data_IF_809553623214
#
_entry.id   IF_809553623214
#
_cell.length_a   1.000
_cell.length_b   1.000
_cell.length_c   1.000
_cell.angle_alpha   90.00
_cell.angle_beta   90.00
_cell.angle_gamma   90.00
#
_symmetry.space_group_name_H-M   'P 1'
#
loop_
_entity.id
_entity.type
_entity.pdbx_description
1 polymer ?
#
# COMPACT_ATOMS: atom_id res chain seq x y z
N UNK A 1 -5.40 -18.10 -3.07
CA UNK A 1 -5.60 -16.82 -2.15
C UNK A 1 -7.44 -17.15 -1.86
N UNK A 2 -6.92 -16.91 -0.40
CA UNK A 2 -8.79 -16.97 0.22
C UNK A 2 -8.76 -15.72 -0.05
N UNK A 3 -8.98 -14.83 -1.16
CA UNK A 3 -9.57 -13.82 -0.49
C UNK A 3 -10.94 -13.46 -0.73
N UNK A 4 -11.53 -14.70 -0.92
CA UNK A 4 -12.97 -14.55 -0.51
C UNK A 4 -13.32 -14.45 0.91
N UNK A 5 -12.83 -15.92 1.58
CA UNK A 5 -12.99 -15.66 2.99
C UNK A 5 -12.07 -14.30 3.43
N UNK A 6 -11.16 -13.62 2.70
CA UNK A 6 -10.84 -12.59 3.78
C UNK A 6 -11.90 -11.14 3.58
N UNK A 7 -12.99 -11.32 2.19
CA UNK A 7 -13.86 -10.41 1.74
C UNK A 7 -15.22 -10.45 3.13
N UNK A 8 -15.48 -11.94 3.14
CA UNK A 8 -16.46 -12.41 4.45
C UNK A 8 -15.97 -11.75 5.49
N UNK A 9 -15.03 -12.07 5.92
CA UNK A 9 -13.92 -11.61 7.56
C UNK A 9 -14.73 -10.36 7.16
N UNK A 10 -14.24 -9.43 6.53
CA UNK A 10 -14.03 -7.80 6.14
C UNK A 10 -15.28 -7.38 6.69
N UNK A 11 -16.66 -7.80 5.60
CA UNK A 11 -18.32 -7.58 5.97
C UNK A 11 -18.20 -8.07 7.80
N UNK A 12 -17.96 -8.86 8.03
CA UNK A 12 -18.23 -9.41 9.51
C UNK A 12 -17.49 -8.11 10.26
N UNK A 13 -16.37 -7.68 10.51
CA UNK A 13 -15.75 -6.69 11.10
C UNK A 13 -16.42 -5.40 10.87
N UNK A 14 -16.84 -5.09 9.53
CA UNK A 14 -17.37 -3.60 9.30
C UNK A 14 -18.63 -3.91 9.92
N UNK A 15 -19.66 -4.72 10.24
CA UNK A 15 -20.89 -5.26 10.82
C UNK A 15 -20.83 -4.54 12.35
N UNK A 16 -19.54 -5.79 13.06
CA UNK A 16 -19.43 -5.65 14.02
C UNK A 16 -18.83 -3.99 14.64
N UNK A 17 -18.45 -3.44 13.87
CA UNK A 17 -18.03 -1.72 14.38
C UNK A 17 -19.15 -1.02 14.41
N UNK A 18 -20.06 -1.22 13.27
CA UNK A 18 -21.62 -0.65 12.85
C UNK A 18 -22.00 -0.73 14.11
N UNK A 19 -22.50 -1.90 14.75
CA UNK A 19 -23.03 -2.22 15.81
C UNK A 19 -22.77 -1.74 17.23
N UNK A 20 -21.28 -2.07 17.80
CA UNK A 20 -20.95 -1.20 18.47
C UNK A 20 -21.38 0.17 18.39
N UNK A 21 -20.83 0.84 17.25
CA UNK A 21 -20.87 2.40 17.11
C UNK A 21 -22.46 3.10 17.75
N UNK A 22 -23.89 2.05 16.95
CA UNK A 22 -25.16 2.32 16.93
C UNK A 22 -25.25 1.74 18.69
N UNK A 23 -24.19 0.78 19.51
CA UNK A 23 -24.93 0.46 20.33
C UNK A 23 -24.52 1.76 21.55
N UNK A 24 -22.70 2.46 21.36
CA UNK A 24 -22.72 3.42 21.80
C UNK A 24 -21.90 3.12 22.95
N UNK A 25 -20.95 1.91 22.73
CA UNK A 25 -20.06 0.75 23.42
C UNK A 25 -18.67 1.90 24.25
N UNK A 26 -18.21 1.88 25.14
CA UNK A 26 -17.49 2.51 25.62
C UNK A 26 -16.15 2.53 24.40
N UNK A 27 -15.09 3.21 25.22
CA UNK A 27 -14.09 3.51 24.02
C UNK A 27 -12.63 2.60 23.97
N UNK A 28 -12.58 1.68 25.02
CA UNK A 28 -11.90 0.44 25.41
C UNK A 28 -12.10 -0.40 24.57
N UNK A 29 -13.70 -0.93 24.61
CA UNK A 29 -14.40 -1.74 23.30
C UNK A 29 -14.06 -1.64 22.13
N UNK A 30 -14.69 -0.36 21.69
CA UNK A 30 -14.16 -0.05 20.25
C UNK A 30 -13.01 0.72 19.93
N UNK A 31 -12.09 0.32 20.87
CA UNK A 31 -10.48 0.49 20.36
C UNK A 31 -9.99 -0.87 20.07
N UNK A 32 -10.69 -1.93 21.00
CA UNK A 32 -10.37 -3.06 20.75
C UNK A 32 -10.82 -3.59 19.33
N UNK A 33 -11.84 -3.50 18.80
CA UNK A 33 -12.25 -3.89 17.59
C UNK A 33 -11.80 -2.66 16.53
N UNK A 34 -11.67 -1.68 16.66
CA UNK A 34 -10.26 -0.67 15.32
C UNK A 34 -9.05 -1.54 15.44
N UNK A 35 -8.54 -2.05 16.29
CA UNK A 35 -7.44 -2.64 16.32
C UNK A 35 -7.68 -3.84 15.75
N UNK A 36 -8.33 -4.73 16.10
CA UNK A 36 -8.52 -6.19 15.12
C UNK A 36 -9.15 -5.65 13.83
N UNK A 37 -9.33 -5.08 13.43
CA UNK A 37 -9.58 -4.60 12.15
C UNK A 37 -8.77 -3.61 11.61
N UNK A 38 -7.46 -3.28 11.87
CA UNK A 38 -6.15 -2.87 11.70
C UNK A 38 -5.57 -3.71 11.53
N UNK A 39 -5.13 -4.96 12.49
CA UNK A 39 -4.78 -6.19 12.10
C UNK A 39 -5.24 -6.81 10.97
N UNK A 40 -6.48 -6.88 10.35
CA UNK A 40 -7.08 -7.89 9.23
C UNK A 40 -6.46 -7.13 7.79
N UNK A 41 -6.06 -5.75 8.11
CA UNK A 41 -5.69 -5.14 6.75
C UNK A 41 -4.34 -5.71 6.47
N UNK A 42 -3.60 -5.71 8.00
CA UNK A 42 -2.15 -6.15 7.96
C UNK A 42 -2.42 -7.39 7.43
N UNK A 43 -2.86 -8.09 7.44
CA UNK A 43 -2.96 -9.75 7.27
C UNK A 43 -2.73 -9.69 5.94
N UNK A 44 -3.71 -8.46 5.52
CA UNK A 44 -3.92 -8.71 3.79
C UNK A 44 -2.71 -7.97 3.20
N UNK A 45 -2.26 -7.23 3.76
CA UNK A 45 -0.67 -6.16 3.30
C UNK A 45 0.20 -7.31 2.73
N UNK A 46 0.29 -7.95 4.03
CA UNK A 46 1.38 -9.10 4.45
C UNK A 46 1.45 -10.25 2.94
N UNK A 47 -0.32 -10.83 2.93
CA UNK A 47 -0.39 -11.67 1.94
C UNK A 47 0.43 -11.20 0.34
N UNK A 48 -0.34 -10.10 0.09
CA UNK A 48 -0.06 -9.53 -0.96
C UNK A 48 1.46 -8.71 -1.39
N UNK A 49 2.39 -8.72 -0.08
CA UNK A 49 3.69 -8.72 -0.13
C UNK A 49 4.39 -10.13 -0.50
N UNK A 50 4.05 -11.48 -0.02
CA UNK A 50 4.14 -12.70 -0.40
C UNK A 50 4.22 -13.06 -1.46
N UNK A 51 2.97 -12.88 -2.06
CA UNK A 51 2.40 -13.09 -3.60
C UNK A 51 2.98 -12.29 -4.74
N UNK A 52 3.76 -10.82 -4.16
CA UNK A 52 4.25 -9.91 -5.11
C UNK A 52 5.64 -10.47 -5.05
N UNK A 53 6.58 -11.02 -4.18
CA UNK A 53 7.59 -11.54 -4.23
C UNK A 53 8.11 -12.88 -4.81
N UNK A 54 6.41 -13.40 -5.04
CA UNK A 54 6.46 -15.02 -6.24
C UNK A 54 6.22 -14.43 -7.68
N UNK A 55 5.04 -13.79 -7.79
CA UNK A 55 4.68 -13.08 -8.77
C UNK A 55 4.25 -11.70 -8.77
N UNK A 56 4.69 -10.88 -8.97
CA UNK A 56 4.24 -9.95 -9.03
C UNK A 56 3.43 -8.65 -10.21
N UNK A 57 3.42 -10.26 -11.21
CA UNK A 57 2.40 -9.84 -12.53
C UNK A 57 0.87 -10.82 -11.80
N UNK A 58 0.90 -11.44 -11.30
CA UNK A 58 -0.56 -11.84 -10.77
C UNK A 58 -1.21 -11.42 -9.86
N UNK A 59 -0.63 -10.59 -8.83
CA UNK A 59 -0.84 -9.59 -8.25
C UNK A 59 -1.25 -7.91 -8.73
N UNK A 60 -0.51 -8.23 -10.07
CA UNK A 60 -1.18 -6.51 -10.75
C UNK A 60 -2.13 -7.22 -11.54
N UNK A 61 -2.30 -8.24 -12.37
CA UNK A 61 -3.22 -8.71 -12.95
C UNK A 61 -3.86 -9.12 -12.68
N UNK A 62 -4.30 -9.81 -11.70
CA UNK A 62 -5.15 -10.62 -11.10
C UNK A 62 -6.38 -10.28 -10.91
N UNK A 63 -7.60 -11.24 -11.51
CA UNK A 63 -9.11 -11.34 -11.24
C UNK A 63 -9.37 -10.82 -9.82
N UNK A 64 -8.65 -10.85 -8.97
CA UNK A 64 -9.52 -10.44 -7.81
C UNK A 64 -9.60 -8.67 -7.43
N UNK A 65 -9.06 -7.93 -8.21
CA UNK A 65 -9.43 -6.58 -7.94
C UNK A 65 -10.54 -6.09 -8.99
N UNK A 66 -11.79 -5.22 -8.22
CA UNK A 66 -12.38 -4.86 -8.58
C UNK A 66 -12.37 -3.56 -10.09
N UNK A 67 -13.12 -3.25 -11.20
CA UNK A 67 -12.76 -2.39 -12.06
C UNK A 67 -12.39 -1.15 -11.38
N UNK A 68 -13.00 -0.39 -10.02
CA UNK A 68 -12.79 0.88 -9.19
C UNK A 68 -11.03 0.46 -8.61
N UNK A 69 -10.72 -0.48 -7.98
CA UNK A 69 -9.21 -0.65 -8.17
C UNK A 69 -8.65 -0.60 -8.74
N UNK A 70 -9.11 -1.23 -10.19
CA UNK A 70 -8.11 -0.62 -11.14
C UNK A 70 -7.64 1.11 -11.75
N UNK A 71 -8.95 1.40 -11.49
CA UNK A 71 -9.14 3.20 -12.21
C UNK A 71 -8.15 3.89 -10.97
N UNK A 72 -8.66 4.03 -9.81
CA UNK A 72 -7.29 4.24 -8.88
C UNK A 72 -5.94 3.81 -8.72
N UNK A 73 -5.49 3.17 -9.29
CA UNK A 73 -4.02 2.47 -9.16
C UNK A 73 -2.91 3.29 -9.10
N UNK A 74 -2.23 3.20 -8.05
CA UNK A 74 -1.37 3.60 -7.65
C UNK A 74 -0.03 2.21 -7.01
N UNK A 75 0.78 2.10 -7.03
CA UNK A 75 1.68 1.21 -6.79
C UNK A 75 1.10 0.08 -6.03
N UNK A 76 0.47 0.51 -5.53
CA UNK A 76 -0.49 -0.89 -4.20
C UNK A 76 -2.25 -0.79 -4.38
N UNK A 77 -2.30 0.00 -4.92
CA UNK A 77 -3.92 0.05 -4.89
C UNK A 77 -4.13 1.71 -4.68
N UNK A 78 -4.53 2.27 -3.90
CA UNK A 78 -5.09 3.64 -3.66
C UNK A 78 -4.20 4.44 -2.80
N UNK A 79 -3.85 6.13 -3.68
CA UNK A 79 -3.22 6.75 -3.03
C UNK A 79 -3.79 7.10 -1.12
N UNK A 80 -3.50 7.14 -0.18
CA UNK A 80 -3.58 7.16 1.21
C UNK A 80 -3.85 8.56 1.34
N UNK A 81 -3.30 9.76 0.39
CA UNK A 81 -3.85 11.46 0.95
C UNK A 81 -4.95 11.58 0.03
N UNK A 82 -5.23 10.62 -1.00
CA UNK A 82 -6.53 11.56 -2.14
C UNK A 82 -7.67 10.65 -0.56
N UNK A 83 -7.44 9.15 -0.12
CA UNK A 83 -8.64 8.77 0.93
C UNK A 83 -9.17 9.56 1.94
N UNK A 84 -7.98 9.98 2.42
CA UNK A 84 -7.83 11.09 3.59
C UNK A 84 -8.91 12.30 3.15
N UNK A 85 -8.68 12.89 2.01
CA UNK A 85 -9.38 14.08 1.12
C UNK A 85 -10.68 13.51 1.78
N UNK A 86 -11.23 12.25 1.30
CA UNK A 86 -12.80 11.89 1.00
C UNK A 86 -13.50 11.65 2.63
N UNK A 87 -12.88 11.17 3.03
CA UNK A 87 -12.98 11.04 4.69
C UNK A 87 -13.40 12.07 5.31
N UNK A 88 -12.32 12.93 5.27
CA UNK A 88 -12.57 14.10 6.26
C UNK A 88 -13.81 14.89 6.08
N UNK A 89 -14.38 14.44 4.76
CA UNK A 89 -16.08 15.09 4.50
C UNK A 89 -17.26 14.33 5.41
N UNK A 90 -16.56 13.38 6.04
CA UNK A 90 -17.79 12.30 6.02
C UNK A 90 -17.45 11.66 7.96
N UNK A 91 -16.76 12.34 8.45
CA UNK A 91 -16.51 12.44 9.49
C UNK A 91 -16.96 13.50 10.88
N UNK A 92 -17.38 14.22 10.25
CA UNK A 92 -18.09 15.23 10.74
C UNK A 92 -18.82 14.86 12.67
N UNK A 93 -18.73 16.13 13.36
CA UNK A 93 -17.91 16.75 13.54
C UNK A 93 -16.68 16.23 14.15
N UNK A 94 -15.48 16.84 13.65
CA UNK A 94 -13.88 16.46 14.62
C UNK A 94 -13.88 17.82 15.40
N UNK A 95 -12.64 17.59 16.21
CA UNK A 95 -12.14 18.33 17.22
C UNK A 95 -11.17 18.99 16.42
N UNK A 96 -10.52 20.16 16.87
CA UNK A 96 -9.63 20.73 16.13
C UNK A 96 -8.47 20.25 16.39
N UNK A 97 -7.98 19.69 17.25
CA UNK A 97 -6.47 18.67 17.33
C UNK A 97 -6.68 17.19 16.23
N UNK A 98 -7.95 16.72 16.55
CA UNK A 98 -8.23 15.99 14.89
C UNK A 98 -7.90 15.87 13.86
N UNK A 99 -8.85 17.34 13.70
CA UNK A 99 -8.19 18.11 11.98
C UNK A 99 -7.20 18.57 12.10
N UNK A 100 -6.18 19.26 13.31
CA UNK A 100 -5.11 19.17 12.99
C UNK A 100 -4.22 18.08 12.74
N UNK A 101 -4.16 16.75 13.60
CA UNK A 101 -3.44 15.54 13.29
C UNK A 101 -4.32 14.62 11.82
N UNK A 102 -5.11 14.94 11.32
CA UNK A 102 -5.46 14.65 10.29
C UNK A 102 -4.91 15.71 9.27
N UNK A 103 -4.52 16.75 8.89
CA UNK A 103 -3.77 17.01 8.09
C UNK A 103 -2.56 17.12 8.11
N UNK A 104 -1.54 16.24 9.11
CA UNK A 104 -0.29 16.22 9.56
C UNK A 104 -0.31 14.73 8.52
N UNK A 105 -1.30 13.84 9.14
CA UNK A 105 -1.30 12.59 8.29
C UNK A 105 -1.34 12.54 6.61
N UNK A 106 -2.15 13.29 6.42
CA UNK A 106 -2.19 13.71 4.71
C UNK A 106 -1.07 14.17 4.51
N UNK A 107 -0.48 15.35 5.05
CA UNK A 107 1.03 15.39 4.67
C UNK A 107 2.18 15.07 4.66
N UNK A 108 2.19 14.47 5.39
CA UNK A 108 3.23 13.32 5.71
C UNK A 108 3.32 11.94 4.46
N UNK A 109 1.52 11.21 4.48
CA UNK A 109 1.26 10.25 3.44
C UNK A 109 1.66 10.67 2.18
N UNK A 110 1.44 12.28 1.70
CA UNK A 110 1.73 12.79 0.56
C UNK A 110 2.98 12.93 0.21
N UNK A 111 3.75 12.85 0.87
CA UNK A 111 5.69 12.80 0.80
C UNK A 111 6.03 11.84 0.44
N UNK A 112 5.65 10.84 1.33
CA UNK A 112 6.06 9.64 1.28
C UNK A 112 5.10 9.04 -0.37
N UNK A 113 4.29 9.29 -0.07
CA UNK A 113 3.54 8.98 -2.06
C UNK A 113 4.41 9.27 -3.07
N UNK A 114 4.66 10.85 -2.89
CA UNK A 114 5.62 11.77 -3.92
C UNK A 114 7.24 10.72 -4.13
N UNK A 115 7.64 10.32 -3.02
CA UNK A 115 9.09 10.41 -2.80
C UNK A 115 9.06 8.55 -3.34
N UNK A 116 8.27 7.76 -3.08
CA UNK A 116 7.76 6.73 -3.65
C UNK A 116 7.60 6.46 -5.18
N UNK A 117 6.40 7.65 -5.43
CA UNK A 117 6.46 7.76 -7.45
C UNK A 117 7.95 8.03 -7.93
N UNK A 118 8.76 8.89 -7.45
CA UNK A 118 9.60 9.17 -7.88
C UNK A 118 10.71 7.94 -7.86
N UNK A 119 10.73 7.13 -6.54
CA UNK A 119 11.75 6.04 -6.97
C UNK A 119 11.75 5.40 -7.55
N UNK A 120 10.35 4.78 -8.56
CA UNK A 120 9.62 3.90 -9.41
C UNK A 120 10.18 4.53 -10.46
N UNK A 121 9.55 5.91 -10.97
CA UNK A 121 10.34 6.47 -12.15
C UNK A 121 11.38 6.13 -12.44
N UNK A 122 12.58 6.31 -11.04
CA UNK A 122 14.41 6.17 -11.40
C UNK A 122 14.32 4.69 -11.55
N UNK A 123 13.61 3.96 -11.09
CA UNK A 123 13.70 2.18 -11.12
C UNK A 123 13.29 2.34 -12.54
N UNK A 124 11.88 2.68 -13.37
CA UNK A 124 11.68 2.22 -14.31
C UNK A 124 12.65 2.83 -15.64
N UNK A 125 13.51 3.99 -15.84
CA UNK A 125 14.02 4.47 -16.28
C UNK A 125 15.82 3.81 -16.26
N UNK A 126 16.18 3.22 -15.29
CA UNK A 126 17.54 2.78 -14.94
C UNK A 126 17.07 1.16 -16.07
N UNK A 127 16.09 0.85 -15.96
CA UNK A 127 16.15 -0.59 -15.90
C UNK A 127 15.25 -0.41 -17.69
N UNK A 128 15.06 0.33 -18.35
CA UNK A 128 14.45 0.76 -19.72
C UNK A 128 16.27 1.08 -20.41
N UNK A 129 17.05 1.99 -19.39
CA UNK A 129 18.86 2.20 -20.01
C UNK A 129 19.11 1.03 -19.97
N UNK A 130 19.08 -0.20 -19.07
CA UNK A 130 20.04 -1.54 -19.21
C UNK A 130 19.31 -2.51 -20.07
N UNK A 131 18.18 -2.57 -20.39
CA UNK A 131 17.58 -3.18 -21.48
C UNK A 131 18.10 -2.29 -22.74
N UNK A 132 17.97 -1.51 -23.22
CA UNK A 132 18.65 -0.63 -24.14
C UNK A 132 20.25 -0.84 -24.68
N UNK A 133 20.58 -1.06 -23.31
CA UNK A 133 22.11 -0.97 -23.62
C UNK A 133 22.41 -2.63 -23.55
N UNK A 134 21.96 -3.71 -23.53
CA UNK A 134 21.99 -5.01 -23.66
C UNK A 134 21.50 -5.55 -24.95
N UNK A 135 20.31 -4.53 -25.62
CA UNK A 135 20.67 -4.40 -27.05
C UNK A 135 21.54 -4.25 -28.33
N UNK A 136 22.57 -3.09 -27.62
CA UNK A 136 23.60 -3.38 -28.77
C UNK A 136 25.35 -4.19 -27.84
N UNK A 137 25.12 -4.62 -27.23
CA UNK A 137 25.82 -5.85 -26.17
C UNK A 137 25.81 -7.65 -27.06
N UNK A 138 27.08 -7.40 -27.79
CA UNK A 138 27.31 -9.08 -28.65
C UNK A 138 28.08 -9.35 -26.96
N UNK A 139 27.37 -10.54 -26.72
CA UNK A 139 27.98 -11.68 -26.26
C UNK A 139 27.73 -12.07 -24.86
N UNK A 140 27.53 -11.26 -24.17
CA UNK A 140 27.95 -11.44 -22.49
C UNK A 140 27.05 -11.51 -21.51
N UNK A 141 25.77 -12.03 -21.62
CA UNK A 141 24.56 -11.74 -20.50
C UNK A 141 24.45 -11.83 -19.04
N UNK A 142 26.12 -12.51 -18.31
CA UNK A 142 26.48 -13.14 -17.42
C UNK A 142 26.86 -11.75 -16.63
N UNK A 143 27.56 -10.58 -16.81
CA UNK A 143 27.75 -9.72 -15.91
C UNK A 143 26.70 -8.34 -16.10
N UNK A 144 25.95 -7.96 -16.84
CA UNK A 144 24.75 -6.86 -16.81
C UNK A 144 23.77 -7.33 -15.63
N UNK A 145 23.36 -8.80 -15.77
CA UNK A 145 22.15 -9.42 -14.95
C UNK A 145 22.49 -9.17 -13.57
N UNK A 146 23.98 -9.23 -12.91
CA UNK A 146 24.29 -9.23 -11.54
C UNK A 146 24.31 -7.85 -11.04
N UNK A 147 24.77 -6.32 -12.13
CA UNK A 147 24.74 -5.18 -11.65
C UNK A 147 23.58 -4.61 -11.31
N UNK A 148 22.31 -5.53 -12.07
CA UNK A 148 20.65 -5.04 -12.22
C UNK A 148 19.91 -5.30 -10.95
N UNK A 149 20.50 -7.09 -10.81
CA UNK A 149 20.43 -7.34 -9.28
C UNK A 149 20.59 -6.41 -8.09
N UNK A 150 21.62 -5.65 -8.45
CA UNK A 150 22.33 -5.20 -6.67
C UNK A 150 21.76 -3.92 -6.83
N UNK A 151 21.40 -3.51 -7.57
CA UNK A 151 20.77 -2.22 -7.71
C UNK A 151 18.89 -2.24 -7.60
N UNK A 152 18.59 -3.59 -7.88
CA UNK A 152 17.16 -3.41 -7.12
C UNK A 152 17.25 -4.30 -5.55
N UNK A 153 18.02 -5.01 -5.07
CA UNK A 153 18.15 -5.19 -3.92
C UNK A 153 18.41 -3.66 -3.54
N UNK A 154 19.41 -3.17 -3.69
CA UNK A 154 19.13 -1.42 -3.03
C UNK A 154 18.36 -0.41 -3.30
N UNK A 155 17.35 -0.65 -4.40
CA UNK A 155 15.64 -0.04 -4.11
C UNK A 155 15.18 -1.16 -3.47
N UNK A 156 14.89 -2.05 -3.28
CA UNK A 156 13.90 -2.75 -2.12
C UNK A 156 14.29 -2.34 -1.02
N UNK A 157 15.75 -2.29 -0.52
CA UNK A 157 16.19 -1.99 0.94
C UNK A 157 15.70 -0.79 1.20
N UNK A 158 15.26 0.69 -0.14
CA UNK A 158 15.60 1.76 0.12
C UNK A 158 13.43 1.82 0.25
N UNK A 159 12.96 1.40 -0.19
CA UNK A 159 11.75 0.96 0.02
C UNK A 159 10.98 0.50 1.45
N UNK A 160 11.85 -0.37 1.89
CA UNK A 160 11.39 -1.06 2.84
C UNK A 160 11.98 -0.14 4.03
N UNK A 161 12.93 0.70 3.62
CA UNK A 161 13.29 1.61 4.75
C UNK A 161 11.92 2.59 4.97
N UNK A 162 11.74 3.15 4.04
CA UNK A 162 10.66 4.13 3.26
C UNK A 162 9.24 3.78 4.22
N UNK A 163 8.57 2.47 3.74
CA UNK A 163 7.60 2.28 4.42
C UNK A 163 7.61 1.72 5.44
N UNK A 164 8.79 1.55 6.43
CA UNK A 164 9.15 1.46 8.00
C UNK A 164 9.11 2.75 8.75
N UNK A 165 9.46 4.26 8.06
CA UNK A 165 9.07 5.50 8.37
C UNK A 165 7.73 5.60 8.73
N UNK A 166 7.12 5.17 8.07
CA UNK A 166 5.65 5.80 8.03
C UNK A 166 4.77 4.64 8.44
N UNK A 167 4.97 3.75 9.12
CA UNK A 167 4.67 2.59 9.81
C UNK A 167 4.93 3.57 10.95
N UNK A 168 5.61 3.86 12.10
CA UNK A 168 6.10 4.57 12.89
C UNK A 168 5.27 5.89 13.70
#
# INVERSE_FOLDING_TARGET
MEYGHWVEEQHRKICELRSALQAQVGDAELRILVDNSLKHYQDLFGMKAEVAKVDVFYLMSGIWRTSAERFFQWIGGFRPSELLNVLQSQIEPLTDQQLLDLGNLRQSSRQAEDALSQGMEKLQQNLANEVAANQFGTGNFGSPIAAAMEKLEALENFISQVLKFMAA
#
